data_IF_212750681840
#
_entry.id   IF_212750681840
#
_cell.length_a   1.000
_cell.length_b   1.000
_cell.length_c   1.000
_cell.angle_alpha   90.00
_cell.angle_beta   90.00
_cell.angle_gamma   90.00
#
_symmetry.space_group_name_H-M   'P 1'
#
loop_
_entity.id
_entity.type
_entity.pdbx_description
1 polymer ?
#
# COMPACT_ATOMS: atom_id res chain seq x y z
N UNK A 1 17.32 -53.03 14.52
CA UNK A 1 16.01 -52.20 13.81
C UNK A 1 16.26 -50.91 14.56
N UNK A 2 16.54 -50.05 14.04
CA UNK A 2 16.25 -48.65 14.89
C UNK A 2 15.35 -47.35 13.88
N UNK A 3 13.73 -47.23 14.48
CA UNK A 3 13.27 -45.89 14.35
C UNK A 3 14.21 -44.66 13.57
N UNK A 4 14.05 -44.51 12.76
CA UNK A 4 14.06 -42.95 11.94
C UNK A 4 12.83 -42.48 12.23
N UNK A 5 13.69 -41.47 12.84
CA UNK A 5 13.19 -39.92 13.10
C UNK A 5 12.97 -39.04 11.68
N UNK A 6 11.54 -39.23 11.52
CA UNK A 6 10.98 -37.92 10.39
C UNK A 6 10.67 -36.83 10.55
N UNK A 7 11.59 -35.96 10.07
CA UNK A 7 11.43 -34.37 10.18
C UNK A 7 10.38 -33.53 10.79
N UNK A 8 10.02 -32.73 11.52
CA UNK A 8 9.05 -31.87 11.78
C UNK A 8 9.40 -30.98 10.58
N UNK A 9 9.64 -30.41 9.43
CA UNK A 9 10.06 -30.02 8.66
C UNK A 9 8.99 -29.16 7.29
N UNK A 10 7.98 -29.48 8.23
CA UNK A 10 6.34 -28.62 7.40
C UNK A 10 5.98 -28.28 8.15
N UNK A 11 5.64 -27.39 9.06
CA UNK A 11 5.24 -26.32 9.81
C UNK A 11 5.33 -24.96 10.19
N UNK A 12 6.87 -24.17 9.09
CA UNK A 12 7.29 -23.15 8.87
C UNK A 12 6.27 -22.65 7.43
N UNK A 13 6.01 -22.86 6.94
CA UNK A 13 5.37 -22.47 5.58
C UNK A 13 4.51 -22.38 5.03
N UNK A 14 3.56 -22.01 6.24
CA UNK A 14 2.18 -21.33 6.78
C UNK A 14 1.82 -20.21 7.03
N UNK A 15 3.16 -19.16 7.48
CA UNK A 15 3.22 -17.61 7.98
C UNK A 15 3.29 -17.02 6.99
N UNK A 16 3.12 -17.33 5.93
CA UNK A 16 3.27 -16.02 4.91
C UNK A 16 2.01 -15.75 4.01
N UNK A 17 0.88 -16.32 4.04
CA UNK A 17 -0.42 -16.02 3.12
C UNK A 17 -1.61 -15.56 4.50
N UNK A 18 -0.95 -14.60 5.38
CA UNK A 18 -2.19 -14.17 6.15
C UNK A 18 -2.35 -12.89 5.15
N UNK A 19 -4.01 -12.68 4.89
CA UNK A 19 -4.52 -11.87 3.91
C UNK A 19 -4.00 -10.55 4.41
N UNK A 20 -3.35 -9.78 3.90
CA UNK A 20 -3.16 -9.02 3.90
C UNK A 20 -4.37 -7.80 4.20
N UNK A 21 -4.44 -7.32 5.42
CA UNK A 21 -6.45 -6.62 5.89
C UNK A 21 -6.35 -5.77 4.77
N UNK A 22 -7.53 -5.56 3.85
CA UNK A 22 -7.63 -4.58 3.56
C UNK A 22 -7.65 -3.24 3.59
N UNK A 23 -6.85 -2.55 2.60
CA UNK A 23 -6.09 -0.71 2.91
C UNK A 23 -6.92 -0.22 1.86
N UNK A 24 -7.04 1.06 1.60
CA UNK A 24 -7.08 2.01 0.70
C UNK A 24 -5.92 1.81 -0.15
N UNK A 25 -4.87 1.57 -0.26
CA UNK A 25 -3.49 1.04 -0.90
C UNK A 25 -3.75 0.39 -1.44
N UNK A 26 -4.24 -0.92 -0.83
CA UNK A 26 -4.53 -2.12 -1.83
C UNK A 26 -5.51 -2.03 -2.40
N UNK A 27 -6.77 -1.65 -2.48
CA UNK A 27 -7.62 -1.76 -3.43
C UNK A 27 -7.04 -0.29 -4.23
N UNK A 28 -6.96 0.45 -4.12
CA UNK A 28 -6.22 1.51 -5.39
C UNK A 28 -5.44 0.91 -6.11
N UNK A 29 -3.71 0.30 -5.82
CA UNK A 29 -3.54 -0.76 -6.44
C UNK A 29 -3.87 -1.66 -7.45
N UNK A 30 -4.62 -2.63 -6.52
CA UNK A 30 -5.16 -4.07 -7.63
C UNK A 30 -5.74 -3.30 -8.30
N UNK A 31 -6.92 -2.37 -8.49
CA UNK A 31 -7.55 -2.07 -9.59
C UNK A 31 -7.00 -0.94 -10.55
N UNK A 32 -6.02 -0.12 -10.21
CA UNK A 32 -5.11 0.72 -10.93
C UNK A 32 -4.39 -0.29 -12.00
N UNK A 33 -3.75 -1.41 -11.33
CA UNK A 33 -2.58 -2.44 -12.21
C UNK A 33 -3.48 -3.80 -12.59
N UNK A 34 -4.84 -3.50 -12.60
CA UNK A 34 -5.32 -4.74 -13.02
C UNK A 34 -5.75 -5.40 -14.69
N UNK A 35 -5.20 -4.14 -15.63
CA UNK A 35 -4.98 -4.47 -16.85
C UNK A 35 -3.67 -3.82 -16.98
N UNK A 36 -2.52 -3.96 -16.39
CA UNK A 36 -0.76 -4.13 -16.66
C UNK A 36 -0.61 -5.50 -16.56
N UNK A 37 -0.05 -5.75 -17.48
CA UNK A 37 0.94 -6.94 -17.87
C UNK A 37 1.82 -7.32 -16.63
N UNK A 38 1.75 -8.11 -15.51
CA UNK A 38 2.28 -8.41 -14.58
C UNK A 38 3.83 -9.18 -14.48
N UNK A 39 3.51 -9.51 -15.66
CA UNK A 39 5.55 -9.85 -16.33
C UNK A 39 6.20 -8.75 -16.63
N UNK A 40 5.86 -7.72 -17.09
CA UNK A 40 6.40 -6.78 -17.22
C UNK A 40 6.71 -5.56 -15.95
N UNK A 41 5.76 -5.47 -15.35
CA UNK A 41 5.56 -5.13 -13.31
C UNK A 41 6.73 -6.20 -12.61
N UNK A 42 6.72 -7.07 -13.09
CA UNK A 42 7.49 -7.57 -12.00
C UNK A 42 9.25 -7.96 -12.54
N UNK A 43 9.17 -7.60 -13.64
CA UNK A 43 10.81 -7.68 -14.53
C UNK A 43 11.33 -6.15 -14.28
N UNK A 44 10.11 -5.21 -14.28
CA UNK A 44 10.41 -3.73 -14.41
C UNK A 44 10.86 -3.13 -12.54
N UNK A 45 11.39 -1.87 -12.95
CA UNK A 45 11.92 -0.78 -11.64
C UNK A 45 10.92 -0.77 -11.36
N UNK A 46 10.56 -0.28 -10.21
CA UNK A 46 9.66 0.65 -9.83
C UNK A 46 10.17 1.53 -8.37
N UNK A 47 9.65 2.33 -8.63
CA UNK A 47 9.93 4.24 -7.95
C UNK A 47 8.94 4.12 -6.92
N UNK A 48 9.29 4.45 -5.50
CA UNK A 48 8.35 4.65 -4.40
C UNK A 48 8.72 6.24 -3.97
N UNK A 49 8.33 7.02 -4.64
CA UNK A 49 8.47 8.44 -3.52
C UNK A 49 7.66 8.83 -2.83
N UNK A 50 8.42 9.24 -1.87
CA UNK A 50 8.00 9.73 -0.27
C UNK A 50 8.19 8.59 0.87
N UNK A 51 7.70 9.29 1.86
CA UNK A 51 8.16 8.30 3.40
C UNK A 51 6.37 8.04 4.25
N UNK A 52 5.56 8.52 3.56
CA UNK A 52 4.27 8.38 4.28
C UNK A 52 3.82 7.34 4.41
N UNK A 53 2.63 6.79 5.09
CA UNK A 53 2.07 5.49 5.49
C UNK A 53 1.03 5.03 4.23
N UNK A 54 1.42 5.71 3.26
CA UNK A 54 0.94 5.31 1.90
C UNK A 54 2.27 4.58 1.53
N UNK A 55 3.26 5.56 1.14
CA UNK A 55 4.88 4.80 0.75
C UNK A 55 4.75 3.77 1.04
N UNK A 56 5.00 3.69 2.13
CA UNK A 56 4.97 2.22 3.28
C UNK A 56 4.15 1.21 2.46
N UNK A 57 3.06 1.16 2.71
CA UNK A 57 1.58 0.55 2.68
C UNK A 57 2.18 0.09 1.12
N UNK A 58 1.77 0.88 0.61
CA UNK A 58 2.44 0.85 -1.65
C UNK A 58 3.32 -0.49 -1.39
N UNK A 59 4.33 -0.02 -0.95
CA UNK A 59 5.69 -1.16 -1.14
C UNK A 59 5.77 -2.30 -0.69
N UNK A 60 4.84 -2.28 0.54
CA UNK A 60 4.74 -3.97 1.26
C UNK A 60 3.90 -4.71 0.49
N UNK A 61 2.75 -3.82 -0.34
CA UNK A 61 2.01 -4.53 -0.92
C UNK A 61 2.35 -5.10 -2.48
N UNK A 62 2.88 -4.42 -3.08
CA UNK A 62 3.65 -4.16 -4.39
C UNK A 62 4.23 -6.12 -4.42
N UNK A 63 5.68 -6.43 -3.01
CA UNK A 63 6.04 -6.98 -2.80
C UNK A 63 4.91 -8.44 -2.44
N UNK A 64 4.12 -8.30 -1.43
CA UNK A 64 2.85 -9.25 -0.92
C UNK A 64 2.11 -9.77 -1.72
N UNK A 65 1.64 -8.65 -2.44
CA UNK A 65 -0.05 -9.13 -3.44
C UNK A 65 0.76 -9.05 -4.95
N UNK A 66 1.65 -8.59 -5.83
CA UNK A 66 2.10 -8.17 -6.89
C UNK A 66 3.44 -9.03 -7.17
N UNK A 67 3.63 -9.39 -6.50
CA UNK A 67 5.03 -10.48 -6.16
C UNK A 67 6.56 -9.75 -6.59
N UNK A 68 6.15 -8.40 -6.74
CA UNK A 68 7.57 -7.38 -7.12
C UNK A 68 8.91 -7.93 -6.35
N UNK A 69 10.15 -8.14 -6.87
CA UNK A 69 11.24 -8.42 -6.33
C UNK A 69 11.20 -7.43 -5.29
N UNK A 70 12.24 -7.09 -3.99
CA UNK A 70 12.56 -6.71 -2.99
C UNK A 70 13.59 -5.16 -4.04
N UNK A 71 14.58 -6.13 -4.49
CA UNK A 71 15.57 -5.53 -5.51
C UNK A 71 15.20 -4.48 -6.64
N UNK A 72 13.24 -4.95 -7.21
CA UNK A 72 13.20 -4.04 -8.49
C UNK A 72 12.51 -2.54 -7.71
N UNK A 73 12.41 -2.73 -6.35
CA UNK A 73 11.73 -1.45 -5.68
C UNK A 73 12.69 -0.47 -5.03
N UNK A 74 12.75 0.84 -5.09
CA UNK A 74 13.81 2.07 -5.08
C UNK A 74 12.58 3.07 -4.12
N UNK A 75 13.02 3.55 -3.31
CA UNK A 75 12.68 4.00 -2.28
C UNK A 75 12.86 5.94 -2.22
N UNK A 76 12.29 7.00 -3.05
CA UNK A 76 12.83 7.77 -2.97
C UNK A 76 12.35 8.75 -1.56
N UNK A 77 13.33 8.95 -0.59
CA UNK A 77 12.77 9.76 0.57
C UNK A 77 13.29 11.12 1.03
N UNK A 78 13.02 11.98 2.22
CA UNK A 78 13.51 12.61 2.85
C UNK A 78 13.82 13.05 3.80
N UNK A 79 13.39 11.72 4.75
CA UNK A 79 13.50 11.36 5.87
C UNK A 79 14.83 11.03 6.48
N UNK A 80 15.60 11.95 7.63
CA UNK A 80 16.39 11.55 8.28
C UNK A 80 16.99 10.65 9.17
N UNK A 81 18.40 10.29 9.27
CA UNK A 81 18.01 8.44 10.46
C UNK A 81 17.67 8.87 11.32
N UNK A 82 17.28 9.98 12.09
CA UNK A 82 16.99 9.92 13.97
C UNK A 82 15.29 9.83 13.76
N UNK A 83 14.65 9.55 12.67
CA UNK A 83 13.02 9.67 12.77
C UNK A 83 12.76 8.34 12.63
N UNK A 84 11.73 8.31 14.24
CA UNK A 84 10.58 6.92 14.09
C UNK A 84 9.97 6.39 12.95
N UNK A 85 9.49 7.62 11.40
CA UNK A 85 9.41 7.20 10.58
C UNK A 85 11.02 6.52 9.47
N UNK A 86 12.01 6.55 9.83
CA UNK A 86 12.99 6.02 8.56
C UNK A 86 12.93 4.26 9.71
N UNK A 87 12.68 4.17 10.76
CA UNK A 87 12.52 2.38 11.42
C UNK A 87 11.56 1.57 10.61
N UNK A 88 10.36 2.46 10.68
CA UNK A 88 8.75 1.95 9.95
C UNK A 88 8.96 1.76 8.56
N UNK A 89 9.99 3.04 7.75
CA UNK A 89 10.52 1.98 6.70
C UNK A 89 11.56 1.67 6.08
N UNK A 90 12.26 1.11 6.54
CA UNK A 90 13.12 -0.01 6.95
C UNK A 90 12.47 -0.87 7.23
N UNK A 91 11.02 -1.22 7.84
CA UNK A 91 10.58 -2.38 7.95
C UNK A 91 9.97 -2.94 6.85
N UNK A 92 9.30 -2.23 6.30
CA UNK A 92 8.22 -1.43 4.88
C UNK A 92 8.93 -2.63 4.08
N UNK A 93 10.01 -1.60 3.61
CA UNK A 93 10.83 -1.74 2.46
C UNK A 93 12.03 -2.38 2.50
N UNK A 94 12.19 -3.69 3.48
CA UNK A 94 13.59 -4.26 3.45
C UNK A 94 13.65 -4.71 2.19
N UNK A 95 15.11 -4.94 2.21
CA UNK A 95 15.70 -5.50 0.74
C UNK A 95 15.71 -4.16 -0.33
N UNK A 96 14.55 -3.49 -0.38
CA UNK A 96 14.27 -2.68 -1.27
C UNK A 96 15.87 -1.68 -1.18
N UNK A 97 16.27 -1.11 -2.00
CA UNK A 97 16.84 0.15 -2.24
C UNK A 97 16.19 1.65 -1.88
N UNK A 98 16.73 2.52 -1.14
CA UNK A 98 16.78 3.30 -0.33
C UNK A 98 17.46 4.65 -0.73
N UNK A 99 16.91 5.65 -1.52
CA UNK A 99 17.99 6.93 -1.98
C UNK A 99 17.32 7.82 -1.41
N UNK A 100 17.93 8.46 -0.36
CA UNK A 100 17.73 9.81 0.21
C UNK A 100 18.06 10.89 -0.68
N UNK A 101 16.93 11.68 -1.13
CA UNK A 101 16.90 13.17 -1.68
C UNK A 101 16.66 14.31 -0.99
N UNK A 102 17.51 15.20 -1.55
CA UNK A 102 17.11 16.77 -0.86
C UNK A 102 15.66 16.84 -1.23
N UNK A 103 15.76 17.48 -2.03
CA UNK A 103 14.11 17.09 -2.74
C UNK A 103 13.52 16.34 -3.78
N UNK A 104 11.84 16.49 -4.11
CA UNK A 104 11.51 15.18 -5.04
C UNK A 104 11.35 15.67 -6.60
N UNK A 105 11.91 17.14 -6.47
CA UNK A 105 11.87 17.75 -7.63
C UNK A 105 13.63 17.94 -8.69
N UNK A 106 14.26 16.76 -8.00
CA UNK A 106 15.73 16.36 -8.40
C UNK A 106 15.53 15.84 -9.42
N UNK A 107 16.86 16.19 -11.06
CA UNK A 107 16.91 15.59 -12.12
C UNK A 107 17.33 14.00 -11.30
N UNK A 108 17.43 13.74 -10.22
CA UNK A 108 17.38 11.77 -9.91
C UNK A 108 16.28 11.31 -10.13
N UNK A 109 15.43 12.50 -9.11
CA UNK A 109 13.87 11.69 -9.24
C UNK A 109 13.33 11.30 -10.41
N UNK A 110 13.45 12.45 -11.34
CA UNK A 110 12.76 12.25 -12.40
C UNK A 110 13.76 11.28 -13.43
N UNK A 111 14.74 11.75 -13.48
CA UNK A 111 15.64 10.18 -14.51
C UNK A 111 15.08 8.79 -13.80
N UNK A 112 14.97 8.33 -12.43
CA UNK A 112 14.31 7.40 -11.72
C UNK A 112 12.91 6.84 -11.85
N UNK A 113 12.12 8.03 -12.35
CA UNK A 113 10.21 7.70 -12.78
C UNK A 113 10.39 7.73 -14.49
N UNK A 114 11.28 8.36 -15.10
CA UNK A 114 11.42 7.77 -16.51
C UNK A 114 12.23 6.28 -16.81
N UNK A 115 12.84 5.88 -15.71
CA UNK A 115 13.49 4.04 -15.98
C UNK A 115 12.13 3.06 -14.94
N UNK A 116 11.74 3.61 -14.97
CA UNK A 116 10.44 2.83 -13.95
C UNK A 116 9.30 2.00 -14.62
N UNK A 117 8.71 1.43 -14.24
CA UNK A 117 7.41 0.75 -15.45
C UNK A 117 6.36 0.89 -14.44
N UNK A 118 6.46 1.45 -12.81
CA UNK A 118 5.16 1.85 -11.93
C UNK A 118 6.32 2.59 -11.33
N UNK A 119 5.85 4.00 -11.09
CA UNK A 119 6.00 4.90 -9.98
C UNK A 119 5.01 5.49 -9.03
N UNK A 120 4.84 4.70 -7.92
CA UNK A 120 4.27 5.29 -6.93
C UNK A 120 4.70 6.82 -5.94
N UNK A 121 3.64 7.52 -5.74
CA UNK A 121 3.48 9.19 -5.25
C UNK A 121 3.05 9.23 -3.81
N UNK A 122 3.95 8.83 -2.78
CA UNK A 122 3.00 9.36 -1.64
C UNK A 122 3.51 10.47 -0.97
N UNK A 123 3.43 11.64 -1.60
CA UNK A 123 4.11 12.89 -0.89
C UNK A 123 2.87 13.41 -0.36
N UNK A 124 2.91 14.14 0.30
CA UNK A 124 1.92 15.20 0.91
C UNK A 124 2.45 16.50 0.67
N UNK A 125 2.79 17.19 -0.28
CA UNK A 125 3.02 18.82 -1.09
C UNK A 125 1.61 19.78 -1.53
N UNK A 126 1.33 20.26 -1.38
CA UNK A 126 0.58 21.51 -1.67
C UNK A 126 1.03 22.16 -3.45
N UNK A 127 2.01 21.89 -3.70
CA UNK A 127 2.77 22.12 -4.99
C UNK A 127 2.85 21.05 -5.94
N UNK A 128 3.00 20.85 -7.48
CA UNK A 128 3.65 19.65 -7.72
C UNK A 128 5.18 19.81 -8.31
N UNK A 129 5.56 18.29 -7.68
CA UNK A 129 7.16 18.43 -8.13
C UNK A 129 7.94 17.28 -8.97
N UNK A 130 6.72 16.86 -9.86
CA UNK A 130 6.88 16.49 -10.75
C UNK A 130 6.81 17.00 -12.20
N UNK A 131 7.61 16.97 -12.90
CA UNK A 131 6.73 18.44 -14.39
C UNK A 131 6.96 17.06 -15.50
N UNK A 132 6.08 17.19 -16.06
CA UNK A 132 5.92 16.36 -17.80
C UNK A 132 7.05 17.43 -18.79
N UNK A 133 7.70 17.95 -18.54
CA UNK A 133 8.51 18.62 -19.47
C UNK A 133 9.57 17.94 -19.23
N UNK A 134 9.98 18.19 -18.07
CA UNK A 134 11.54 17.61 -17.46
C UNK A 134 11.15 15.81 -17.24
N UNK A 135 10.09 15.42 -17.35
CA UNK A 135 10.16 13.61 -17.24
C UNK A 135 10.19 13.51 -18.82
N UNK A 136 9.81 14.83 -19.87
CA UNK A 136 10.09 14.13 -21.26
C UNK A 136 11.32 14.04 -21.98
N UNK A 137 12.69 14.71 -21.40
CA UNK A 137 13.48 15.02 -22.03
C UNK A 137 14.40 13.29 -21.14
N UNK A 138 13.64 12.67 -20.11
CA UNK A 138 14.22 11.64 -19.63
C UNK A 138 13.84 10.01 -20.47
N UNK A 139 12.26 10.34 -20.55
CA UNK A 139 11.68 9.22 -21.09
C UNK A 139 12.54 8.84 -22.55
N UNK A 140 12.93 7.89 -22.60
CA UNK A 140 13.45 6.83 -23.95
C UNK A 140 12.85 5.75 -24.35
N UNK A 141 12.41 5.69 -25.90
CA UNK A 141 12.25 4.94 -26.78
C UNK A 141 10.62 4.54 -26.11
N UNK A 142 9.88 3.15 -26.30
CA UNK A 142 8.62 2.92 -26.00
C UNK A 142 8.43 2.46 -24.87
N UNK A 143 9.02 2.16 -23.82
CA UNK A 143 8.67 2.50 -22.39
C UNK A 143 7.40 3.12 -22.39
N UNK A 144 6.47 2.17 -21.50
CA UNK A 144 5.18 3.00 -20.64
C UNK A 144 5.75 3.06 -19.02
N UNK A 145 5.06 4.01 -18.20
CA UNK A 145 5.69 4.70 -17.37
C UNK A 145 4.08 4.74 -16.55
N UNK A 146 3.46 4.06 -15.50
CA UNK A 146 2.31 4.15 -15.05
C UNK A 146 3.01 4.90 -13.67
N UNK A 147 2.19 6.18 -13.74
CA UNK A 147 2.47 6.92 -12.66
C UNK A 147 1.21 6.90 -11.50
N UNK A 148 0.72 6.41 -10.28
CA UNK A 148 0.04 6.34 -9.30
C UNK A 148 0.45 7.32 -8.56
N UNK A 149 -0.09 8.42 -7.95
CA UNK A 149 -0.62 9.81 -7.14
C UNK A 149 -1.29 9.75 -6.05
N UNK A 150 -1.06 9.82 -5.02
CA UNK A 150 -2.21 9.63 -4.39
C UNK A 150 -1.95 11.31 -3.26
N UNK A 151 -1.25 11.86 -3.95
CA UNK A 151 -1.57 13.50 -3.19
C UNK A 151 -2.69 13.54 -3.48
N UNK A 152 -3.57 14.46 -2.85
CA UNK A 152 -4.87 15.29 -3.53
C UNK A 152 -4.82 16.66 -4.13
N UNK A 153 -3.55 17.32 -3.44
CA UNK A 153 -3.34 18.21 -4.44
C UNK A 153 -2.53 18.49 -5.47
N UNK A 154 -2.49 16.87 -5.93
CA UNK A 154 -1.31 16.42 -7.03
C UNK A 154 0.27 16.86 -6.95
N UNK A 155 0.70 15.68 -7.65
CA UNK A 155 2.43 15.94 -7.10
C UNK A 155 2.73 16.09 -8.92
N UNK A 156 1.62 16.03 -9.97
CA UNK A 156 2.57 15.88 -11.24
C UNK A 156 1.80 17.34 -11.96
N UNK A 157 2.65 17.59 -12.84
CA UNK A 157 2.15 18.96 -13.96
C UNK A 157 2.82 18.54 -15.21
N UNK A 158 1.39 18.35 -16.02
CA UNK A 158 1.53 18.38 -17.62
C UNK A 158 1.54 17.27 -18.23
N UNK A 159 1.48 15.89 -17.29
CA UNK A 159 1.97 14.56 -17.30
C UNK A 159 0.75 13.70 -17.98
N UNK A 160 -0.67 14.97 -17.74
CA UNK A 160 -2.02 13.92 -19.02
C UNK A 160 -1.52 14.10 -19.94
N UNK A 161 -1.67 13.37 -21.18
CA UNK A 161 -1.36 13.33 -22.46
C UNK A 161 0.31 13.50 -22.89
N UNK A 162 0.86 13.17 -21.85
CA UNK A 162 2.52 12.81 -22.42
C UNK A 162 2.77 11.19 -22.71
N UNK A 163 3.22 11.23 -23.80
CA UNK A 163 3.37 9.87 -24.76
C UNK A 163 3.92 8.94 -23.74
N UNK A 164 3.75 7.73 -23.52
CA UNK A 164 4.21 7.00 -22.90
C UNK A 164 4.43 6.90 -21.41
N UNK A 165 3.29 7.91 -21.23
CA UNK A 165 3.06 7.84 -19.39
C UNK A 165 1.44 7.54 -18.97
N UNK A 166 1.32 6.78 -18.29
CA UNK A 166 -0.15 6.86 -17.67
C UNK A 166 0.02 7.45 -16.38
N UNK A 167 -1.09 8.34 -16.37
CA UNK A 167 -1.25 8.89 -15.17
C UNK A 167 -2.75 8.36 -14.84
N UNK A 168 -2.61 8.05 -12.82
CA UNK A 168 -4.10 7.64 -12.60
C UNK A 168 -3.25 8.78 -10.85
N UNK A 169 -4.46 9.57 -10.96
CA UNK A 169 -4.30 10.67 -9.41
C UNK A 169 -5.25 10.13 -8.78
N UNK A 170 -5.63 11.07 -7.87
CA UNK A 170 -6.11 11.00 -6.69
C UNK A 170 -7.77 11.03 -7.03
N UNK A 171 -7.89 11.77 -7.81
CA UNK A 171 -9.35 11.89 -8.33
C UNK A 171 -9.93 10.02 -8.90
N UNK A 172 -9.24 9.65 -9.92
CA UNK A 172 -9.06 8.36 -10.33
C UNK A 172 -8.38 7.17 -9.32
N UNK A 173 -7.88 7.67 -8.68
CA UNK A 173 -7.90 6.72 -7.59
C UNK A 173 -9.08 6.33 -6.42
N UNK A 174 -9.94 7.51 -6.33
CA UNK A 174 -10.86 7.34 -5.83
C UNK A 174 -12.01 6.57 -6.46
N UNK A 175 -12.36 6.75 -8.13
CA UNK A 175 -13.37 5.78 -8.54
C UNK A 175 -12.66 4.49 -8.52
N UNK A 176 -10.98 4.04 -8.20
CA UNK A 176 -10.55 2.68 -8.44
C UNK A 176 -11.24 1.83 -7.14
N UNK A 177 -10.67 3.01 -6.33
CA UNK A 177 -11.64 1.98 -5.00
C UNK A 177 -13.01 2.40 -4.68
N UNK A 178 -14.01 2.92 -5.39
CA UNK A 178 -15.29 2.92 -5.00
C UNK A 178 -15.45 1.08 -6.31
N UNK A 179 -14.74 0.93 -7.03
CA UNK A 179 -15.10 0.18 -8.80
C UNK A 179 -14.49 -1.50 -7.92
N UNK A 180 -13.44 -1.26 -6.83
CA UNK A 180 -12.84 -2.48 -6.15
C UNK A 180 -14.25 -2.74 -5.24
N UNK A 181 -14.18 -1.61 -3.84
CA UNK A 181 -15.40 -2.31 -3.06
C UNK A 181 -16.97 -3.08 -3.79
N UNK A 182 -17.31 -2.07 -4.80
CA UNK A 182 -18.42 -2.25 -5.67
C UNK A 182 -18.06 -3.88 -6.42
N UNK A 183 -16.61 -4.20 -7.04
CA UNK A 183 -16.96 -5.63 -6.88
C UNK A 183 -16.62 -6.61 -5.71
N UNK A 184 -15.95 -6.33 -4.80
CA UNK A 184 -16.13 -7.11 -3.46
C UNK A 184 -17.51 -7.43 -3.02
N UNK A 185 -18.53 -6.36 -3.16
CA UNK A 185 -19.96 -6.74 -2.54
C UNK A 185 -20.62 -7.98 -3.87
N UNK A 186 -20.40 -7.86 -4.53
CA UNK A 186 -20.86 -8.92 -5.52
C UNK A 186 -20.07 -9.85 -5.54
N UNK A 187 -18.80 -10.23 -5.09
CA UNK A 187 -18.22 -11.70 -4.87
C UNK A 187 -18.89 -12.65 -3.79
N UNK A 188 -18.89 -14.08 -4.52
CA UNK A 188 -20.16 -14.77 -3.81
C UNK A 188 -18.72 -15.62 -2.48
N UNK A 189 -17.69 -15.33 -2.49
CA UNK A 189 -16.81 -15.75 -1.41
C UNK A 189 -17.55 -14.69 -0.14
N UNK A 190 -17.44 -13.49 -0.86
CA UNK A 190 -17.20 -12.30 0.41
C UNK A 190 -18.39 -12.47 1.09
N UNK A 191 -19.65 -12.37 0.51
CA UNK A 191 -20.53 -12.90 0.31
C UNK A 191 -21.15 -13.77 1.30
N UNK A 192 -20.51 -14.95 1.27
CA UNK A 192 -20.62 -16.07 2.12
C UNK A 192 -19.98 -16.11 3.39
N UNK A 193 -18.91 -15.31 3.13
CA UNK A 193 -18.18 -15.81 4.48
C UNK A 193 -19.05 -13.88 5.06
N UNK A 194 -19.59 -12.77 4.74
CA UNK A 194 -20.44 -12.51 5.72
C UNK A 194 -21.64 -12.52 6.67
N UNK A 195 -21.64 -13.85 5.69
CA UNK A 195 -23.07 -14.37 5.95
C UNK A 195 -22.95 -15.17 7.16
N UNK A 196 -21.70 -15.83 7.64
CA UNK A 196 -21.44 -16.55 9.13
C UNK A 196 -20.77 -15.32 9.34
N UNK A 197 -20.14 -14.16 9.51
CA UNK A 197 -19.60 -13.78 10.14
C UNK A 197 -20.64 -12.18 10.98
N UNK A 198 -21.48 -12.51 10.30
CA UNK A 198 -22.89 -11.10 10.74
C UNK A 198 -23.54 -12.00 11.83
N UNK A 199 -24.01 -13.02 12.06
CA UNK A 199 -24.47 -13.72 13.13
C UNK A 199 -23.81 -13.47 14.66
N UNK A 200 -22.34 -13.64 14.14
CA UNK A 200 -21.06 -13.92 15.21
C UNK A 200 -20.89 -12.40 16.20
N UNK A 201 -21.13 -11.22 15.55
CA UNK A 201 -20.70 -10.19 15.22
C UNK A 201 -22.09 -9.61 16.17
N UNK A 202 -23.18 -9.89 15.91
CA UNK A 202 -24.49 -9.44 16.50
C UNK A 202 -24.48 -10.11 18.11
N UNK A 203 -24.32 -11.71 17.78
CA UNK A 203 -24.23 -12.21 19.19
C UNK A 203 -23.07 -11.53 19.81
N UNK A 204 -22.19 -11.15 19.64
CA UNK A 204 -20.69 -10.48 20.74
C UNK A 204 -21.11 -9.03 20.98
N UNK A 205 -21.57 -7.98 20.25
CA UNK A 205 -22.46 -6.86 20.47
C UNK A 205 -23.63 -7.48 21.44
N UNK A 206 -24.75 -7.79 21.06
CA UNK A 206 -25.52 -8.44 22.03
C UNK A 206 -25.08 -8.29 23.44
N UNK A 207 -23.78 -9.55 23.90
CA UNK A 207 -23.31 -9.68 24.69
C UNK A 207 -22.25 -8.77 25.97
N UNK A 208 -21.85 -7.78 24.91
CA UNK A 208 -21.58 -6.68 25.14
C UNK A 208 -22.00 -5.75 26.14
N UNK A 209 -23.71 -5.77 25.16
CA UNK A 209 -24.86 -4.56 25.97
C UNK A 209 -25.62 -5.08 26.95
N UNK A 210 -25.56 -6.48 27.46
CA UNK A 210 -26.02 -7.42 28.58
C UNK A 210 -24.96 -6.72 29.26
N UNK A 211 -23.69 -6.71 29.18
CA UNK A 211 -22.35 -6.49 30.81
C UNK A 211 -23.15 -5.21 30.58
N UNK A 212 -22.95 -4.02 30.02
CA UNK A 212 -23.07 -2.74 30.13
C UNK A 212 -24.43 -2.01 31.31
N UNK A 213 -25.37 -2.77 30.29
CA UNK A 213 -26.83 -2.76 31.27
C UNK A 213 -27.02 -3.43 32.93
N UNK A 214 -26.04 -4.66 33.10
CA UNK A 214 -26.17 -5.30 34.23
C UNK A 214 -25.35 -4.05 35.30
N UNK A 215 -24.16 -3.43 35.17
CA UNK A 215 -23.02 -2.37 35.64
C UNK A 215 -23.83 -1.29 35.65
N UNK A 216 -24.82 -0.85 35.15
CA UNK A 216 -25.86 0.34 35.32
C UNK A 216 -26.80 -0.08 36.34
N UNK A 217 -27.53 -0.65 36.71
CA UNK A 217 -28.49 -0.89 37.43
C UNK A 217 -27.44 -1.25 39.40
N UNK A 218 -26.27 -1.45 38.82
CA UNK A 218 -25.69 -1.75 39.99
C UNK A 218 -24.42 -0.94 40.83
N UNK A 219 -25.10 0.36 40.90
CA UNK A 219 -24.12 1.52 41.60
C UNK A 219 -22.64 1.92 41.24
N UNK A 220 -22.25 1.97 39.75
CA UNK A 220 -20.85 1.83 40.07
C UNK A 220 -20.45 3.75 39.67
N UNK A 221 -19.88 4.38 41.13
CA UNK A 221 -18.92 5.22 40.77
C UNK A 221 -18.01 4.98 39.46
N UNK A 222 -18.11 6.32 38.79
CA UNK A 222 -17.79 6.60 37.70
C UNK A 222 -15.68 6.71 38.46
N UNK A 223 -15.07 5.80 38.60
CA UNK A 223 -13.47 5.54 38.39
C UNK A 223 -12.84 5.64 36.71
N UNK A 224 -12.85 6.61 36.33
CA UNK A 224 -12.06 6.58 34.80
C UNK A 224 -11.09 5.56 34.46
N UNK A 225 -11.37 4.16 33.64
CA UNK A 225 -10.40 3.87 33.42
C UNK A 225 -10.05 4.15 31.77
N UNK A 226 -8.79 4.76 32.13
CA UNK A 226 -8.20 4.99 30.92
C UNK A 226 -7.47 4.24 29.64
N UNK A 227 -8.10 3.92 29.10
CA UNK A 227 -7.77 2.16 27.75
C UNK A 227 -6.15 2.69 27.63
N UNK A 228 -5.25 2.34 28.20
CA UNK A 228 -4.09 2.11 27.48
C UNK A 228 -3.91 1.54 26.51
N UNK A 229 -3.39 2.42 24.83
CA UNK A 229 -3.24 1.57 24.06
C UNK A 229 -1.48 1.50 24.16
N UNK A 230 -0.75 0.53 24.16
CA UNK A 230 0.37 0.75 23.92
C UNK A 230 0.78 -0.68 22.85
#
# INVERSE_FOLDING_TARGET
FAPTRRSCDSALALHDVLPISPSYCGAALEEALRDTCMGRLQSGRVAVVGSSNTSRGSAEILRRRFGISEENVTVYHRCHHKDGQMKSMRRACRGSSRVRVRDYDSDTVHQAIAKSRLVIIGIDRSQPVISGERLARHLKGDEQVTVIDFNTFGSCEGLEGLPGVRLVDAAMIEDKVRDYANRLVHNPEFLNALEVLEPMVRERVRGLRVVFEDQVEGKVSVESYALGVA
#
